data_IF_446675176699
#
_entry.id   IF_446675176699
#
_cell.length_a   1.000
_cell.length_b   1.000
_cell.length_c   1.000
_cell.angle_alpha   90.00
_cell.angle_beta   90.00
_cell.angle_gamma   90.00
#
_symmetry.space_group_name_H-M   'P 1'
#
loop_
_entity.id
_entity.type
_entity.pdbx_description
1 polymer ?
#
# COMPACT_ATOMS: atom_id res chain seq x y z
N UNK A 1 -13.85 -12.06 -17.18
CA UNK A 1 -12.74 -13.36 -16.23
C UNK A 1 -12.19 -14.82 -17.05
N UNK A 2 -11.15 -15.32 -16.73
CA UNK A 2 -10.67 -16.41 -16.92
C UNK A 2 -11.06 -17.30 -15.41
N UNK A 3 -11.83 -18.52 -15.30
CA UNK A 3 -11.91 -19.60 -14.13
C UNK A 3 -10.98 -19.23 -13.24
N UNK A 4 -10.90 -19.22 -12.01
CA UNK A 4 -9.99 -19.34 -10.88
C UNK A 4 -11.00 -19.82 -9.50
N UNK A 5 -9.72 -20.86 -8.58
CA UNK A 5 -10.26 -21.04 -7.51
C UNK A 5 -10.03 -19.98 -6.38
N UNK A 6 -10.94 -19.45 -5.29
CA UNK A 6 -11.10 -18.47 -4.67
C UNK A 6 -11.14 -19.20 -3.31
N UNK A 7 -9.98 -19.06 -2.60
CA UNK A 7 -9.64 -18.96 -0.86
C UNK A 7 -9.74 -18.04 0.07
N UNK A 8 -10.18 -18.30 1.14
CA UNK A 8 -10.60 -17.39 1.98
C UNK A 8 -9.96 -17.50 3.49
N UNK A 9 -8.56 -17.71 3.61
CA UNK A 9 -8.03 -18.14 4.97
C UNK A 9 -8.31 -17.41 6.28
N UNK A 10 -8.16 -17.84 7.10
CA UNK A 10 -8.37 -16.76 8.18
C UNK A 10 -6.93 -16.44 9.18
N UNK A 11 -5.75 -17.05 8.82
CA UNK A 11 -4.77 -17.04 9.09
C UNK A 11 -3.74 -16.74 8.37
N UNK A 12 -2.43 -15.89 7.99
CA UNK A 12 -1.25 -16.21 7.68
C UNK A 12 -0.54 -17.07 7.55
N UNK A 13 -0.49 -17.99 8.46
CA UNK A 13 -0.19 -19.35 8.37
C UNK A 13 -1.09 -19.98 7.22
N UNK A 14 -2.25 -19.99 7.02
CA UNK A 14 -2.95 -20.40 5.84
C UNK A 14 -3.05 -20.07 4.77
N UNK A 15 -2.79 -18.54 4.67
CA UNK A 15 -2.50 -17.63 3.33
C UNK A 15 -0.97 -18.38 2.69
N UNK A 16 0.25 -18.36 3.61
CA UNK A 16 1.55 -19.39 3.31
C UNK A 16 1.70 -20.73 2.40
N UNK A 17 0.68 -21.30 3.27
CA UNK A 17 0.45 -22.80 2.79
C UNK A 17 0.11 -22.77 1.42
N UNK A 18 -1.16 -21.58 1.20
CA UNK A 18 -1.62 -21.77 -0.46
C UNK A 18 -0.76 -21.40 -1.03
N UNK A 19 -0.21 -20.23 -0.88
CA UNK A 19 0.78 -19.67 -1.31
C UNK A 19 2.12 -20.78 -2.16
N UNK A 20 2.63 -21.72 -0.96
CA UNK A 20 3.70 -22.21 -1.24
C UNK A 20 3.02 -23.55 -1.88
N UNK A 21 1.86 -23.85 -2.47
CA UNK A 21 0.75 -25.17 -3.04
C UNK A 21 0.67 -24.92 -4.49
N UNK A 22 0.69 -23.20 -4.18
CA UNK A 22 0.00 -22.71 -5.88
C UNK A 22 1.20 -21.88 -6.43
N UNK A 23 1.44 -22.15 -7.36
CA UNK A 23 2.77 -21.08 -7.94
C UNK A 23 2.05 -20.00 -9.02
N UNK A 24 0.94 -20.11 -9.47
CA UNK A 24 -0.07 -19.12 -10.06
C UNK A 24 -1.25 -18.05 -8.99
N UNK A 25 -0.72 -18.04 -7.82
CA UNK A 25 -1.59 -17.43 -7.05
C UNK A 25 -1.39 -16.14 -6.70
N UNK A 26 -2.72 -15.41 -6.68
CA UNK A 26 -2.15 -14.05 -6.07
C UNK A 26 -3.22 -13.40 -4.61
N UNK A 27 -2.54 -12.71 -4.49
CA UNK A 27 -3.13 -12.57 -3.10
C UNK A 27 -4.49 -11.22 -3.20
N UNK A 28 -4.97 -11.51 -2.88
CA UNK A 28 -6.39 -10.48 -3.23
C UNK A 28 -6.70 -9.37 -1.72
N UNK A 29 -6.18 -8.18 -1.64
CA UNK A 29 -6.49 -7.68 -0.67
C UNK A 29 -8.00 -6.77 -0.88
N UNK A 30 -8.32 -5.28 -1.09
CA UNK A 30 -8.84 -4.31 -1.44
C UNK A 30 -9.60 -4.70 -3.04
N UNK A 31 -8.55 -5.48 -3.72
CA UNK A 31 -9.03 -5.46 -5.31
C UNK A 31 -8.92 -4.49 -6.38
N UNK A 32 -8.98 -3.28 -5.70
CA UNK A 32 -9.36 -2.48 -6.66
C UNK A 32 -8.09 -2.17 -8.13
N UNK A 33 -7.19 -2.76 -8.29
CA UNK A 33 -5.88 -3.01 -9.65
C UNK A 33 -6.49 -4.64 -9.70
N UNK A 34 -6.48 -5.39 -8.65
CA UNK A 34 -6.23 -6.99 -9.29
C UNK A 34 -7.76 -7.21 -9.98
N UNK A 35 -9.01 -6.77 -9.62
CA UNK A 35 -10.26 -6.92 -9.80
C UNK A 35 -10.08 -6.57 -11.46
N UNK A 36 -9.98 -5.52 -11.81
CA UNK A 36 -9.95 -4.72 -12.53
C UNK A 36 -9.12 -5.29 -14.37
N UNK A 37 -8.05 -5.76 -13.43
CA UNK A 37 -7.36 -6.14 -14.42
C UNK A 37 -7.26 -7.54 -14.97
N UNK A 38 -8.02 -8.21 -13.66
CA UNK A 38 -8.62 -9.56 -14.38
C UNK A 38 -9.97 -9.55 -15.28
N UNK A 39 -10.82 -8.97 -15.03
CA UNK A 39 -12.13 -8.43 -15.80
C UNK A 39 -11.83 -7.96 -17.31
N UNK A 40 -10.65 -7.18 -17.47
CA UNK A 40 -9.87 -7.03 -18.80
C UNK A 40 -8.74 -8.28 -19.42
N UNK A 41 -8.73 -9.27 -18.56
CA UNK A 41 -8.09 -10.58 -19.13
C UNK A 41 -6.51 -10.21 -19.01
N UNK A 42 -6.30 -9.49 -18.41
CA UNK A 42 -4.96 -8.69 -18.47
C UNK A 42 -3.76 -9.93 -17.16
N UNK A 43 -4.93 -10.74 -16.45
CA UNK A 43 -4.12 -11.27 -15.10
C UNK A 43 -5.04 -12.25 -15.35
N UNK A 44 -4.27 -13.77 -15.53
CA UNK A 44 -5.53 -15.01 -14.65
C UNK A 44 -4.68 -16.00 -13.62
N UNK A 45 -5.00 -15.42 -12.46
CA UNK A 45 -4.35 -16.41 -11.37
C UNK A 45 -5.17 -17.78 -11.32
N UNK A 46 -4.38 -18.87 -11.19
CA UNK A 46 -5.02 -20.00 -10.76
C UNK A 46 -6.22 -20.05 -9.10
N UNK A 47 -5.57 -19.58 -8.64
CA UNK A 47 -5.86 -19.50 -7.19
C UNK A 47 -6.28 -17.48 -6.89
N UNK A 48 -7.06 -17.38 -6.28
CA UNK A 48 -7.03 -15.84 -5.72
C UNK A 48 -7.02 -16.11 -4.09
N UNK A 49 -6.34 -15.42 -3.25
CA UNK A 49 -6.42 -16.22 -1.60
C UNK A 49 -6.69 -14.60 -1.16
N UNK A 50 -7.92 -14.79 -0.97
CA UNK A 50 -8.30 -13.24 0.12
C UNK A 50 -8.02 -12.94 1.33
N UNK A 51 -7.30 -12.28 1.33
CA UNK A 51 -6.57 -11.80 2.87
C UNK A 51 -7.77 -10.39 3.88
N UNK A 52 -8.59 -10.45 3.01
CA UNK A 52 -9.52 -8.95 3.66
C UNK A 52 -9.54 -8.87 5.34
N UNK A 53 -10.46 -10.10 5.36
CA UNK A 53 -10.95 -10.41 7.14
C UNK A 53 -9.48 -11.18 7.81
N UNK A 54 -8.28 -10.90 7.49
CA UNK A 54 -7.47 -11.70 8.38
C UNK A 54 -7.10 -10.02 8.95
N UNK A 55 -7.84 -10.44 10.53
CA UNK A 55 -7.90 -9.17 11.72
C UNK A 55 -6.06 -8.21 11.95
N UNK A 56 -5.53 -9.49 11.66
CA UNK A 56 -4.04 -9.14 12.53
C UNK A 56 -3.27 -8.13 11.45
N UNK A 57 -3.65 -8.22 10.09
CA UNK A 57 -3.18 -7.59 9.08
C UNK A 57 -3.88 -5.94 9.04
N UNK A 58 -5.34 -5.60 10.13
CA UNK A 58 -5.88 -4.48 9.75
C UNK A 58 -5.65 -3.88 10.80
N UNK A 59 -4.69 -2.93 11.26
CA UNK A 59 -4.29 -1.89 12.18
C UNK A 59 -3.85 -1.04 12.34
N UNK A 60 -3.78 0.30 13.11
CA UNK A 60 -3.08 1.39 13.36
C UNK A 60 -2.80 1.59 14.35
N UNK A 61 -1.44 1.58 14.80
CA UNK A 61 -0.90 2.01 15.99
C UNK A 61 0.23 2.94 16.28
N UNK A 62 0.10 3.71 17.41
CA UNK A 62 1.26 4.66 17.72
C UNK A 62 2.36 4.09 18.45
N UNK A 63 3.43 4.46 18.08
CA UNK A 63 4.54 3.58 18.80
C UNK A 63 5.33 4.72 19.04
N UNK A 64 4.71 5.55 19.26
CA UNK A 64 4.95 7.24 19.92
C UNK A 64 6.19 8.22 18.79
N UNK A 65 7.56 7.47 18.29
CA UNK A 65 8.13 7.96 17.27
C UNK A 65 7.76 7.62 16.06
N UNK A 66 7.02 6.30 15.77
CA UNK A 66 6.58 5.84 14.77
C UNK A 66 4.93 5.47 14.68
N UNK A 67 4.53 5.33 13.27
CA UNK A 67 2.99 4.64 13.16
C UNK A 67 3.19 3.00 12.54
N UNK A 68 2.98 2.74 13.16
CA UNK A 68 2.32 1.01 12.34
C UNK A 68 1.40 0.95 11.82
N UNK A 69 0.76 0.56 10.31
CA UNK A 69 -0.56 0.49 9.24
C UNK A 69 -0.50 -1.06 8.85
N UNK A 70 -1.14 -1.95 9.33
CA UNK A 70 -1.38 -2.77 8.69
C UNK A 70 -2.05 -3.28 7.34
N UNK A 71 -1.26 -4.23 6.75
CA UNK A 71 -1.49 -4.20 5.23
C UNK A 71 -2.62 -4.01 5.07
N UNK A 72 -4.14 -4.54 5.50
CA UNK A 72 -4.91 -4.65 5.18
C UNK A 72 -5.78 -3.12 5.36
N UNK A 73 -5.33 -2.51 6.10
CA UNK A 73 -5.94 -1.37 6.53
C UNK A 73 -6.17 -0.50 5.07
N UNK A 74 -7.78 -0.01 4.72
CA UNK A 74 -7.76 0.59 3.62
C UNK A 74 -7.73 1.99 4.11
N UNK A 75 -8.04 2.63 2.95
CA UNK A 75 -7.13 3.93 2.53
C UNK A 75 -8.34 4.91 3.69
N UNK A 76 -9.68 4.65 4.08
CA UNK A 76 -10.59 5.56 4.50
C UNK A 76 -10.54 5.13 5.54
N UNK A 77 -9.79 4.24 6.26
CA UNK A 77 -9.55 4.16 7.76
C UNK A 77 -8.20 4.69 8.12
N UNK A 78 -7.55 4.88 6.99
CA UNK A 78 -5.79 5.68 7.42
C UNK A 78 -6.46 6.96 7.24
N UNK A 79 -7.62 7.76 5.91
CA UNK A 79 -8.28 9.11 6.32
C UNK A 79 -9.40 9.52 7.07
N UNK A 80 -10.15 8.44 8.70
CA UNK A 80 -10.68 8.65 8.77
C UNK A 80 -9.92 8.66 10.38
N UNK A 81 -8.57 8.13 10.51
CA UNK A 81 -8.02 7.62 11.91
C UNK A 81 -7.62 9.01 12.57
N UNK A 82 -7.98 8.85 14.28
CA UNK A 82 -7.60 9.91 15.11
C UNK A 82 -5.89 10.38 15.00
N UNK A 83 -5.18 9.04 15.07
CA UNK A 83 -4.04 8.46 15.37
C UNK A 83 -3.55 9.20 14.04
N UNK A 84 -3.50 8.94 12.84
CA UNK A 84 -2.88 9.46 11.36
C UNK A 84 -3.18 11.54 11.45
N UNK A 85 -4.40 11.60 12.09
CA UNK A 85 -4.79 13.02 11.62
C UNK A 85 -4.14 13.73 13.03
N UNK A 86 -3.49 13.19 13.98
CA UNK A 86 -2.79 14.09 14.80
C UNK A 86 -1.64 13.54 14.74
N UNK A 87 -1.04 12.37 14.14
CA UNK A 87 0.47 12.06 14.01
C UNK A 87 1.33 12.98 12.45
N UNK A 88 0.45 12.66 11.71
CA UNK A 88 1.05 12.59 10.16
C UNK A 88 -0.19 13.09 9.68
N UNK A 89 -1.23 14.59 10.19
CA UNK A 89 -1.78 14.71 9.27
C UNK A 89 -1.93 14.83 7.48
N UNK A 90 -0.93 14.92 6.95
CA UNK A 90 -0.95 14.92 5.50
C UNK A 90 -0.83 13.84 4.78
N UNK A 91 -0.61 12.50 5.98
CA UNK A 91 -0.93 10.96 5.46
C UNK A 91 -2.54 10.56 5.17
N UNK A 92 -3.25 11.31 6.21
CA UNK A 92 -4.81 11.81 6.20
C UNK A 92 -4.80 12.44 4.59
N UNK A 93 -4.80 13.89 4.08
CA UNK A 93 -4.75 14.48 3.39
C UNK A 93 -4.60 13.72 1.96
N UNK A 94 -3.40 12.73 1.95
CA UNK A 94 -3.11 11.75 0.78
C UNK A 94 -3.97 10.63 0.65
N UNK A 95 -4.73 10.45 1.76
CA UNK A 95 -5.56 8.72 1.69
C UNK A 95 -6.78 9.50 1.06
N UNK A 96 -7.52 10.74 1.15
CA UNK A 96 -8.12 11.49 0.97
C UNK A 96 -8.42 11.85 -0.55
N UNK A 97 -7.38 11.92 -1.05
CA UNK A 97 -7.12 12.32 -2.43
C UNK A 97 -7.00 10.92 -3.22
N UNK A 98 -6.99 9.87 -2.62
CA UNK A 98 -6.97 8.76 -3.15
C UNK A 98 -8.64 8.31 -4.02
N UNK A 99 -8.25 7.96 -5.10
CA UNK A 99 -10.16 7.43 -6.16
C UNK A 99 -10.97 8.18 -5.41
N UNK A 100 -12.20 7.25 -5.36
CA UNK A 100 -13.84 7.98 -4.74
C UNK A 100 -13.64 7.11 -3.56
N UNK A 101 -14.95 7.39 -2.60
CA UNK A 101 -15.17 6.75 -1.74
C UNK A 101 -15.90 4.90 -1.54
N UNK A 102 -16.05 4.69 -3.06
CA UNK A 102 -15.87 3.26 -2.81
C UNK A 102 -14.43 2.64 -3.38
N UNK A 103 -13.78 3.32 -3.18
CA UNK A 103 -12.28 3.06 -3.50
C UNK A 103 -11.43 2.70 -2.64
N UNK A 104 -11.54 4.23 -1.77
CA UNK A 104 -11.27 4.46 -0.25
C UNK A 104 -11.46 2.75 0.43
N UNK A 105 -12.49 2.82 0.63
CA UNK A 105 -13.48 1.72 1.15
C UNK A 105 -12.90 0.73 1.05
N UNK A 106 -12.69 0.09 -0.08
CA UNK A 106 -11.86 -1.08 -0.54
C UNK A 106 -10.09 -1.32 -0.91
N UNK A 107 -9.65 -0.16 -1.01
CA UNK A 107 -8.37 -0.27 -1.33
C UNK A 107 -7.69 0.12 -0.12
N UNK A 108 -6.70 -1.04 -0.35
CA UNK A 108 -5.65 -0.93 1.17
C UNK A 108 -4.38 -0.45 0.56
N UNK A 109 -3.21 0.54 1.96
CA UNK A 109 -2.32 0.80 1.99
C UNK A 109 -1.13 -0.53 1.11
N UNK A 110 -1.27 -1.45 1.73
CA UNK A 110 -0.37 -2.71 1.80
C UNK A 110 -0.80 -3.04 -0.09
N UNK A 111 -1.57 -3.32 -0.45
CA UNK A 111 -2.20 -3.48 -2.07
C UNK A 111 -1.58 -2.21 -2.24
N UNK A 112 -1.93 -1.03 -2.49
CA UNK A 112 -1.50 -0.36 -3.24
C UNK A 112 0.50 0.18 -3.08
N UNK A 113 1.49 -0.03 -2.65
CA UNK A 113 2.42 -0.54 -2.66
C UNK A 113 3.02 -1.67 -2.79
N UNK A 114 1.90 -2.60 -2.20
CA UNK A 114 3.11 -3.88 -3.76
C UNK A 114 2.26 -3.60 -5.00
N UNK A 115 1.58 -3.31 -5.32
CA UNK A 115 1.23 -3.05 -6.93
C UNK A 115 2.10 -2.14 -7.58
N UNK A 116 3.03 -1.12 -6.78
CA UNK A 116 4.20 -0.03 -6.97
C UNK A 116 3.75 0.57 -8.61
N UNK A 117 2.55 1.17 -8.59
CA UNK A 117 2.01 2.10 -9.86
C UNK A 117 2.91 3.12 -9.82
N UNK A 118 3.59 3.73 -10.69
CA UNK A 118 4.37 5.00 -10.40
C UNK A 118 3.77 6.19 -10.33
N UNK A 119 2.06 6.47 -10.37
CA UNK A 119 1.34 7.38 -9.74
C UNK A 119 0.71 6.93 -9.04
N UNK A 120 0.68 5.99 -8.15
CA UNK A 120 0.24 6.14 -6.85
C UNK A 120 1.01 6.89 -5.79
N UNK A 121 -0.11 7.49 -5.12
CA UNK A 121 0.34 8.16 -3.89
C UNK A 121 1.31 8.03 -2.28
N UNK A 122 0.92 6.82 -2.50
CA UNK A 122 1.79 5.72 -1.05
C UNK A 122 2.93 5.65 -1.11
N UNK A 123 3.52 5.23 -2.41
CA UNK A 123 4.91 5.04 -2.35
C UNK A 123 5.95 6.58 -2.17
N UNK A 124 5.40 7.42 -2.27
CA UNK A 124 5.90 8.68 -2.00
C UNK A 124 5.72 9.21 -0.96
N UNK A 125 5.31 8.81 -0.27
CA UNK A 125 4.75 9.26 1.43
C UNK A 125 5.86 8.09 2.14
N UNK A 126 5.77 6.80 1.34
CA UNK A 126 6.49 5.69 2.26
C UNK A 126 8.29 6.28 2.24
N UNK A 127 8.29 7.22 1.10
CA UNK A 127 9.79 7.34 0.95
C UNK A 127 10.47 8.80 1.69
N UNK A 128 9.32 9.41 1.41
CA UNK A 128 9.46 10.72 2.22
C UNK A 128 9.36 10.52 3.59
N UNK A 129 8.64 9.94 4.31
CA UNK A 129 8.28 9.51 5.70
C UNK A 129 9.39 7.91 6.14
N UNK A 130 10.41 7.94 5.63
CA UNK A 130 11.56 6.66 5.90
C UNK A 130 10.83 5.80 6.34
N UNK A 131 9.80 5.26 5.78
CA UNK A 131 8.94 3.98 6.09
C UNK A 131 9.69 2.69 5.89
N UNK A 132 9.52 1.61 6.57
CA UNK A 132 9.99 0.12 6.96
C UNK A 132 8.84 -0.70 6.39
N UNK A 133 8.95 -1.57 5.55
CA UNK A 133 7.68 -2.71 5.26
C UNK A 133 7.97 -3.91 5.25
N UNK A 134 7.63 -4.35 6.83
CA UNK A 134 7.65 -5.58 7.59
C UNK A 134 6.63 -6.65 6.40
N UNK A 135 7.48 -7.53 6.19
CA UNK A 135 6.68 -8.31 5.48
C UNK A 135 6.77 -10.02 6.15
N UNK A 136 6.46 -11.62 5.84
CA UNK A 136 6.48 -12.36 6.64
C UNK A 136 7.74 -13.02 6.50
N UNK A 137 9.00 -12.13 5.83
CA UNK A 137 10.23 -12.92 5.47
C UNK A 137 11.39 -12.11 6.21
N UNK A 138 10.72 -10.65 6.33
CA UNK A 138 11.81 -9.53 6.53
C UNK A 138 11.59 -8.34 6.66
N UNK A 139 11.99 -7.04 7.09
CA UNK A 139 11.46 -5.92 6.93
C UNK A 139 12.78 -5.33 5.86
N UNK A 140 12.20 -4.69 5.48
CA UNK A 140 13.05 -3.65 4.08
C UNK A 140 12.50 -2.31 4.39
N UNK A 141 13.70 -1.31 3.59
CA UNK A 141 13.60 0.22 3.89
C UNK A 141 12.36 0.62 2.52
N UNK A 142 11.70 1.78 2.40
CA UNK A 142 10.74 2.06 1.72
C UNK A 142 12.13 2.28 0.44
N UNK A 143 13.15 2.96 0.32
CA UNK A 143 14.35 2.96 -0.26
C UNK A 143 14.25 1.80 -1.21
N UNK A 144 14.92 0.34 -0.65
CA UNK A 144 14.76 -1.10 -1.04
C UNK A 144 13.79 -1.22 -1.65
N UNK A 145 12.73 -1.00 -1.09
CA UNK A 145 11.25 -1.97 -1.57
C UNK A 145 10.90 -1.58 -2.88
N UNK A 146 11.31 -0.67 -3.38
CA UNK A 146 10.62 0.35 -5.34
C UNK A 146 11.43 0.08 -5.67
N UNK A 147 11.74 -1.26 -6.55
CA UNK A 147 12.63 -1.50 -7.46
C UNK A 147 12.38 -0.69 -8.81
N UNK A 148 11.02 -0.55 -9.01
CA UNK A 148 10.87 -0.49 -10.89
C UNK A 148 9.42 0.01 -10.80
N UNK A 149 8.75 0.52 -12.29
CA UNK A 149 7.76 -0.15 -12.60
C UNK A 149 6.87 -0.98 -12.69
N UNK A 150 5.87 -1.10 -11.57
CA UNK A 150 5.36 -2.05 -10.99
C UNK A 150 6.42 -3.81 -10.39
N UNK A 151 7.47 -2.52 -10.02
CA UNK A 151 8.38 -3.66 -9.65
C UNK A 151 8.53 -3.41 -8.03
N UNK A 152 8.45 -4.62 -7.60
CA UNK A 152 9.08 -4.13 -5.88
C UNK A 152 9.95 -5.41 -5.41
N UNK A 153 10.76 -5.11 -4.43
CA UNK A 153 11.41 -6.40 -3.74
C UNK A 153 10.92 -7.41 -3.05
N UNK A 154 9.65 -7.60 -3.32
CA UNK A 154 9.03 -8.39 -2.86
C UNK A 154 9.35 -10.25 -3.63
N UNK A 155 9.53 -11.40 -2.90
CA UNK A 155 10.28 -12.45 -3.63
C UNK A 155 8.77 -13.12 -3.72
N UNK A 156 9.02 -14.07 -4.30
CA UNK A 156 7.90 -15.58 -4.53
C UNK A 156 7.29 -15.69 -3.14
N UNK A 157 5.51 -15.55 -2.50
CA UNK A 157 5.13 -16.33 -1.19
C UNK A 157 5.75 -15.33 -0.44
N UNK A 158 5.89 -13.98 -0.70
CA UNK A 158 6.63 -13.05 0.33
C UNK A 158 4.64 -11.71 0.84
N UNK A 159 4.56 -11.77 1.68
CA UNK A 159 3.52 -10.62 1.86
C UNK A 159 4.05 -9.79 2.80
N UNK A 160 3.89 -8.61 2.67
CA UNK A 160 3.23 -7.46 3.52
C UNK A 160 2.17 -7.34 4.65
N UNK A 161 2.83 -7.69 5.49
CA UNK A 161 2.09 -7.61 6.72
C UNK A 161 1.88 -6.08 7.36
N UNK A 162 2.70 -5.08 7.62
CA UNK A 162 2.43 -3.78 8.24
C UNK A 162 3.68 -2.85 7.48
N UNK A 163 3.31 -1.24 7.20
CA UNK A 163 4.19 -0.51 7.11
C UNK A 163 4.40 0.51 8.43
N UNK A 164 5.77 0.82 8.74
CA UNK A 164 5.90 1.36 9.51
C UNK A 164 6.22 3.07 9.37
N UNK A 165 6.20 4.14 9.83
CA UNK A 165 5.83 5.15 9.51
C UNK A 165 6.74 6.63 10.44
N UNK A 166 7.58 6.71 9.98
CA UNK A 166 8.43 7.71 11.18
C UNK A 166 8.06 8.74 11.46
N UNK A 167 7.46 9.73 12.59
CA UNK A 167 6.71 10.93 12.34
C UNK A 167 7.49 11.86 12.46
N UNK A 168 7.31 12.57 11.40
CA UNK A 168 8.25 14.18 10.95
C UNK A 168 7.54 15.26 11.84
N UNK A 169 8.23 16.17 12.26
CA UNK A 169 8.23 17.33 12.77
C UNK A 169 7.23 18.23 11.95
N UNK A 170 7.16 18.32 10.74
CA UNK A 170 6.14 18.98 9.49
C UNK A 170 6.25 17.84 8.76
N UNK A 171 5.00 17.40 7.41
CA UNK A 171 5.17 17.34 6.01
C UNK A 171 3.98 17.83 5.70
N UNK A 172 3.71 17.62 4.15
CA UNK A 172 2.87 18.24 3.68
C UNK A 172 2.84 17.35 2.03
N UNK A 173 1.70 16.82 1.72
CA UNK A 173 1.23 16.64 0.46
C UNK A 173 0.65 17.25 -0.21
N UNK A 174 0.89 17.66 -2.28
CA UNK A 174 0.25 17.38 -2.91
C UNK A 174 0.28 17.40 -4.03
N UNK A 175 -0.82 17.34 -4.38
CA UNK A 175 -1.24 16.28 -6.03
C UNK A 175 -1.73 17.24 -6.89
N UNK A 176 -1.32 17.47 -8.35
CA UNK A 176 -1.88 17.39 -9.05
C UNK A 176 -3.00 16.07 -9.88
N UNK A 177 -4.08 15.79 -9.93
CA UNK A 177 -4.81 15.00 -10.27
C UNK A 177 -5.25 14.69 -11.26
N UNK A 178 -5.37 13.57 -12.05
CA UNK A 178 -5.77 13.17 -13.07
C UNK A 178 -7.47 13.08 -13.17
N UNK A 179 -8.00 14.39 -13.65
CA UNK A 179 -9.48 14.35 -13.87
C UNK A 179 -10.71 13.22 -13.77
N UNK A 180 -10.16 12.59 -14.53
CA UNK A 180 -10.48 11.27 -14.76
C UNK A 180 -10.27 10.07 -13.77
N UNK A 181 -9.38 10.03 -13.17
CA UNK A 181 -9.00 8.26 -12.51
C UNK A 181 -8.89 8.76 -10.97
N UNK A 182 -7.90 10.35 -11.06
CA UNK A 182 -7.97 11.11 -9.91
C UNK A 182 -6.57 10.55 -9.64
N UNK A 183 -5.98 9.30 -10.28
CA UNK A 183 -4.31 9.21 -9.70
C UNK A 183 -3.33 10.42 -9.96
N UNK A 184 -2.38 10.30 -9.31
CA UNK A 184 -1.20 11.55 -9.50
C UNK A 184 -0.72 11.74 -11.47
N UNK A 185 -1.10 12.95 -12.00
CA UNK A 185 -0.01 13.15 -13.19
C UNK A 185 0.74 14.00 -12.55
N UNK A 186 1.02 14.61 -11.45
CA UNK A 186 2.33 14.51 -10.31
C UNK A 186 1.80 14.98 -9.07
N UNK A 187 2.39 14.58 -8.06
CA UNK A 187 2.51 14.41 -6.67
C UNK A 187 3.94 14.84 -5.77
N UNK A 188 3.98 15.46 -4.96
CA UNK A 188 5.26 15.99 -4.07
C UNK A 188 4.52 15.49 -2.61
N UNK A 189 5.77 14.60 -2.20
CA UNK A 189 5.64 14.74 -0.85
C UNK A 189 6.76 15.36 -0.14
N UNK A 190 6.70 15.77 1.18
CA UNK A 190 7.78 17.03 1.98
C UNK A 190 7.51 16.25 3.05
N UNK A 191 8.56 15.82 3.76
CA UNK A 191 8.55 15.81 5.43
C UNK A 191 9.97 16.58 5.86
N UNK A 192 10.09 17.20 6.72
CA UNK A 192 10.83 17.74 7.52
C UNK A 192 11.13 16.43 9.19
N UNK A 193 12.66 16.04 9.45
CA UNK A 193 13.20 15.48 10.32
C UNK A 193 14.06 16.23 10.81
N UNK A 194 14.57 16.04 12.47
CA UNK A 194 15.74 16.93 12.81
C UNK A 194 17.04 16.49 12.13
N UNK A 195 17.28 15.64 11.56
CA UNK A 195 18.08 15.62 10.80
C UNK A 195 18.34 15.94 8.87
N UNK A 196 17.04 16.38 8.31
CA UNK A 196 17.28 17.18 7.23
C UNK A 196 15.81 16.84 6.82
N UNK A 197 15.72 17.14 5.47
CA UNK A 197 14.39 17.06 4.45
C UNK A 197 14.63 16.05 3.27
N UNK A 198 13.38 15.52 3.76
CA UNK A 198 12.81 13.71 2.82
C UNK A 198 11.76 14.87 1.19
N UNK A 199 11.97 14.43 -0.08
CA UNK A 199 11.11 15.06 -0.96
C UNK A 199 10.99 14.03 -2.04
N UNK A 200 9.87 13.37 -2.06
CA UNK A 200 9.35 12.33 -3.19
C UNK A 200 8.54 13.13 -4.01
N UNK A 201 8.58 12.51 -5.25
CA UNK A 201 7.79 12.78 -6.56
C UNK A 201 7.16 11.36 -6.91
N UNK A 202 5.49 11.53 -7.11
CA UNK A 202 5.00 10.71 -7.50
C UNK A 202 4.43 11.07 -9.24
N UNK A 203 3.99 10.41 -10.01
CA UNK A 203 3.87 10.52 -11.65
C UNK A 203 4.75 11.16 -12.24
N UNK A 204 5.66 11.94 -12.23
CA UNK A 204 6.63 12.30 -12.76
C UNK A 204 7.91 11.29 -13.37
N UNK A 205 8.46 9.93 -12.72
CA UNK A 205 9.35 8.80 -13.33
C UNK A 205 8.56 7.36 -12.62
N UNK A 206 9.44 7.07 -13.50
CA UNK A 206 9.41 5.19 -13.00
C UNK A 206 9.52 5.07 -11.72
N UNK A 207 10.40 5.69 -11.00
CA UNK A 207 10.68 5.36 -9.50
C UNK A 207 10.30 5.79 -8.62
N UNK A 208 9.38 7.10 -8.89
CA UNK A 208 8.61 7.63 -7.56
C UNK A 208 9.69 9.12 -7.59
#
# INVERSE_FOLDING_TARGET
MYNFVYEKPNTLEEVEKILNENEESKILAGGQTLIPTMKQRLASPSTLIDISDINELNFINDNGDTITIGATTTHNEVLSSDIIKNKIPSLAALAEGIGDPHVRNMGTIGGSISNNDPTADYPCACLSLKAKIKTNKKEISAEDFFVGLFETALEENEIVISIEFCIPQKASYMKFPNPASRYAMAGVYVAVFDDGINVSVTGASENG
#
